data_IF_244821745731
#
_entry.id   IF_244821745731
#
_cell.length_a   1.000
_cell.length_b   1.000
_cell.length_c   1.000
_cell.angle_alpha   90.00
_cell.angle_beta   90.00
_cell.angle_gamma   90.00
#
_symmetry.space_group_name_H-M   'P 1'
#
loop_
_entity.id
_entity.type
_entity.pdbx_description
1 polymer ?
#
# COMPACT_ATOMS: atom_id res chain seq x y z
N UNK A 1 25.50 -14.82 -50.65
CA UNK A 1 25.35 -13.74 -50.01
C UNK A 1 25.58 -14.42 -48.65
N UNK A 2 26.73 -14.14 -48.00
CA UNK A 2 26.80 -14.83 -46.46
C UNK A 2 26.71 -13.86 -45.71
N UNK A 3 25.45 -13.81 -44.36
CA UNK A 3 25.31 -13.33 -43.94
C UNK A 3 26.59 -13.18 -42.54
N UNK A 4 26.76 -12.53 -42.12
CA UNK A 4 28.01 -11.96 -41.68
C UNK A 4 27.56 -11.96 -39.50
N UNK A 5 26.28 -12.64 -39.13
CA UNK A 5 25.56 -12.96 -38.01
C UNK A 5 24.51 -13.90 -37.93
N UNK A 6 24.40 -15.59 -37.95
CA UNK A 6 23.51 -15.80 -38.52
C UNK A 6 22.56 -16.38 -37.19
N UNK A 7 22.97 -15.90 -36.18
CA UNK A 7 21.77 -16.21 -34.42
C UNK A 7 22.21 -15.25 -33.68
N UNK A 8 21.65 -14.83 -33.01
CA UNK A 8 21.63 -14.05 -31.37
C UNK A 8 22.31 -14.60 -30.43
N UNK A 9 23.24 -16.26 -30.31
CA UNK A 9 24.18 -16.34 -29.68
C UNK A 9 25.53 -15.54 -30.63
N UNK A 10 25.36 -15.61 -31.98
CA UNK A 10 26.82 -14.78 -32.19
C UNK A 10 27.09 -13.78 -31.81
N UNK A 11 25.99 -12.95 -31.88
CA UNK A 11 26.12 -11.26 -31.36
C UNK A 11 26.63 -11.45 -30.09
N UNK A 12 26.16 -12.51 -29.25
CA UNK A 12 26.85 -12.51 -27.78
C UNK A 12 28.11 -13.06 -27.53
N UNK A 13 28.93 -13.53 -28.56
CA UNK A 13 30.17 -14.21 -28.71
C UNK A 13 31.08 -13.65 -29.54
N UNK A 14 30.72 -12.52 -30.07
CA UNK A 14 31.78 -11.65 -30.52
C UNK A 14 32.53 -11.05 -29.60
N UNK A 15 33.46 -11.71 -28.82
CA UNK A 15 34.60 -11.11 -28.14
C UNK A 15 35.00 -10.13 -27.17
N UNK A 16 33.32 -10.20 -26.25
CA UNK A 16 33.72 -9.26 -25.35
C UNK A 16 33.10 -8.21 -25.35
N UNK A 17 32.48 -7.76 -26.23
CA UNK A 17 31.55 -6.25 -26.21
C UNK A 17 30.29 -6.59 -25.62
N UNK A 18 29.61 -7.74 -26.08
CA UNK A 18 27.97 -7.75 -25.78
C UNK A 18 28.20 -7.98 -23.91
N UNK A 19 29.23 -8.19 -23.63
CA UNK A 19 29.18 -7.79 -21.90
C UNK A 19 28.98 -6.64 -21.49
N UNK A 20 30.11 -6.02 -22.17
CA UNK A 20 29.94 -4.05 -21.60
C UNK A 20 28.15 -3.79 -21.89
N UNK A 21 27.70 -4.19 -23.06
CA UNK A 21 26.65 -3.95 -23.95
C UNK A 21 25.27 -4.09 -22.42
N UNK A 22 25.27 -5.59 -22.22
CA UNK A 22 24.17 -6.12 -21.07
C UNK A 22 24.75 -5.16 -19.59
N UNK A 23 26.14 -5.15 -19.45
CA UNK A 23 26.40 -4.10 -18.20
C UNK A 23 25.75 -2.54 -18.46
N UNK A 24 25.73 -1.68 -19.38
CA UNK A 24 25.11 -0.62 -19.81
C UNK A 24 23.51 -0.75 -19.93
N UNK A 25 22.96 -1.88 -20.70
CA UNK A 25 21.26 -2.22 -19.88
C UNK A 25 21.16 -2.55 -18.44
N UNK A 26 21.79 -3.36 -18.11
CA UNK A 26 21.73 -3.62 -16.42
C UNK A 26 21.97 -2.24 -15.15
N UNK A 27 22.78 -1.55 -15.74
CA UNK A 27 22.58 -0.07 -15.00
C UNK A 27 21.83 0.97 -15.10
N UNK A 28 21.38 1.05 -16.73
CA UNK A 28 19.90 1.96 -16.97
C UNK A 28 18.76 1.48 -16.30
N UNK A 29 19.08 0.11 -16.45
CA UNK A 29 17.82 -1.02 -15.88
C UNK A 29 17.41 -0.54 -14.10
N UNK A 30 18.57 -0.58 -13.76
CA UNK A 30 18.33 -0.42 -11.95
C UNK A 30 18.79 1.34 -11.91
N UNK A 31 19.01 2.11 -12.63
CA UNK A 31 18.88 3.34 -12.54
C UNK A 31 16.92 3.78 -12.54
N UNK A 32 16.33 3.20 -13.58
CA UNK A 32 15.04 3.28 -13.87
C UNK A 32 14.19 2.49 -12.48
N UNK A 33 14.62 1.22 -12.06
CA UNK A 33 14.20 0.74 -11.03
C UNK A 33 14.28 1.13 -9.28
N UNK A 34 15.72 1.68 -9.26
CA UNK A 34 15.85 2.57 -8.34
C UNK A 34 14.82 3.94 -7.93
N UNK A 35 14.73 4.56 -9.38
CA UNK A 35 13.52 5.77 -9.12
C UNK A 35 12.07 4.79 -9.20
N UNK A 36 11.56 3.82 -9.73
CA UNK A 36 10.26 3.48 -9.70
C UNK A 36 10.16 2.63 -8.05
N UNK A 37 11.34 2.30 -7.42
CA UNK A 37 10.75 1.34 -6.45
C UNK A 37 11.10 2.97 -4.98
N UNK A 38 11.82 3.90 -5.32
CA UNK A 38 11.91 5.07 -4.77
C UNK A 38 10.48 5.85 -4.30
N UNK A 39 9.51 5.92 -5.66
CA UNK A 39 8.30 6.07 -5.88
C UNK A 39 7.02 5.14 -5.48
N UNK A 40 7.34 4.21 -5.47
CA UNK A 40 6.45 3.13 -4.83
C UNK A 40 6.91 2.84 -3.40
N UNK A 41 8.04 3.09 -2.57
CA UNK A 41 8.00 3.16 -1.57
C UNK A 41 7.83 4.51 -0.56
N UNK A 42 7.86 5.17 -1.54
CA UNK A 42 7.28 6.68 -1.09
C UNK A 42 5.82 6.83 -0.49
N UNK A 43 5.17 5.94 -1.57
CA UNK A 43 3.79 6.02 -1.59
C UNK A 43 3.14 4.75 -0.66
N UNK A 44 3.98 3.83 -0.74
CA UNK A 44 3.66 2.52 0.14
C UNK A 44 4.22 3.21 2.07
N UNK A 45 4.47 4.06 2.07
CA UNK A 45 5.18 4.68 3.43
C UNK A 45 4.05 5.57 3.85
N UNK A 46 3.58 6.50 2.72
CA UNK A 46 2.14 6.71 3.07
C UNK A 46 1.26 6.29 3.62
N UNK A 47 0.57 5.03 2.91
CA UNK A 47 -0.28 4.37 2.87
C UNK A 47 0.15 3.52 4.56
N UNK A 48 1.37 3.26 4.72
CA UNK A 48 1.56 2.55 5.70
C UNK A 48 1.07 3.35 7.33
N UNK A 49 1.78 4.99 6.90
CA UNK A 49 1.33 5.48 7.90
C UNK A 49 -0.17 5.90 8.07
N UNK A 50 -0.71 5.86 6.77
CA UNK A 50 -2.09 5.86 7.00
C UNK A 50 -2.82 4.72 7.93
N UNK A 51 -2.66 3.53 7.30
CA UNK A 51 -3.05 2.12 7.84
C UNK A 51 -2.75 2.44 9.53
N UNK A 52 -1.54 2.71 9.75
CA UNK A 52 -0.93 2.80 11.34
C UNK A 52 -1.58 4.18 12.34
N UNK A 53 -2.64 5.44 11.71
CA UNK A 53 -3.48 5.91 11.93
C UNK A 53 -4.23 5.36 11.74
N UNK A 54 -5.12 4.40 10.82
CA UNK A 54 -6.66 4.05 10.88
C UNK A 54 -7.11 3.16 11.79
N UNK A 55 -5.66 2.27 12.35
CA UNK A 55 -5.54 1.30 13.02
C UNK A 55 -6.96 1.59 14.47
N UNK A 56 -5.76 3.03 15.03
CA UNK A 56 -5.79 3.54 16.44
C UNK A 56 -7.64 4.32 15.90
N UNK A 57 -7.90 5.00 14.95
CA UNK A 57 -9.20 5.50 14.54
C UNK A 57 -10.19 4.27 14.58
N UNK A 58 -10.21 3.54 14.04
CA UNK A 58 -11.17 2.18 13.67
C UNK A 58 -11.47 1.79 15.45
N UNK A 59 -10.48 1.43 16.30
CA UNK A 59 -10.85 1.37 17.52
C UNK A 59 -11.98 2.26 18.21
N UNK A 60 -11.45 3.42 18.23
CA UNK A 60 -11.92 4.85 18.66
C UNK A 60 -13.58 5.32 17.74
N UNK A 61 -13.89 4.82 16.94
CA UNK A 61 -14.83 4.52 16.29
C UNK A 61 -15.94 4.04 16.78
N UNK A 62 -15.74 2.41 16.69
CA UNK A 62 -16.48 1.04 17.42
C UNK A 62 -16.66 1.49 18.47
N UNK A 63 -15.82 2.09 19.77
CA UNK A 63 -16.32 1.86 21.17
C UNK A 63 -16.99 3.60 21.21
N UNK A 64 -17.06 4.85 20.11
CA UNK A 64 -17.67 5.64 19.86
C UNK A 64 -19.41 5.10 19.70
N UNK A 65 -19.74 4.07 18.70
CA UNK A 65 -20.87 3.97 17.97
C UNK A 65 -21.45 2.98 19.21
N UNK A 66 -21.00 2.31 19.95
CA UNK A 66 -21.30 1.41 20.84
C UNK A 66 -21.59 2.21 22.47
N UNK A 67 -20.66 3.43 22.58
CA UNK A 67 -21.26 4.46 23.67
C UNK A 67 -22.49 5.12 22.88
N UNK A 68 -22.69 5.74 21.91
CA UNK A 68 -23.49 6.55 21.44
C UNK A 68 -25.53 5.75 21.70
N UNK A 69 -24.94 4.15 21.12
CA UNK A 69 -26.39 2.90 21.13
C UNK A 69 -26.32 2.96 22.27
N UNK A 70 -25.64 2.52 23.41
CA UNK A 70 -25.64 2.32 24.82
C UNK A 70 -26.54 3.54 25.51
N UNK A 71 -26.05 4.45 25.37
CA UNK A 71 -26.86 5.59 25.80
C UNK A 71 -28.40 6.16 24.88
N UNK A 72 -28.43 6.22 23.38
CA UNK A 72 -29.82 6.33 22.85
C UNK A 72 -30.54 4.84 23.95
N UNK A 73 -30.52 3.98 23.73
CA UNK A 73 -30.89 2.48 24.94
C UNK A 73 -31.49 3.07 26.07
N UNK A 74 -30.58 3.41 26.89
CA UNK A 74 -30.52 4.13 28.24
C UNK A 74 -31.52 5.19 28.09
N UNK A 75 -31.86 5.94 27.53
CA UNK A 75 -32.76 7.91 27.36
C UNK A 75 -34.03 6.70 26.89
N UNK A 76 -34.26 6.19 26.11
CA UNK A 76 -35.23 5.50 25.73
C UNK A 76 -35.83 4.50 27.02
N UNK A 77 -35.43 4.03 28.12
CA UNK A 77 -35.75 3.01 28.87
C UNK A 77 -36.34 4.03 30.09
N UNK A 78 -35.85 4.77 30.14
CA UNK A 78 -36.55 6.28 31.16
C UNK A 78 -37.38 6.63 31.24
N UNK A 79 -38.28 7.23 30.53
CA UNK A 79 -39.61 7.89 30.34
C UNK A 79 -40.73 7.23 31.44
N UNK A 80 -41.09 5.87 31.92
CA UNK A 80 -41.70 5.53 32.47
C UNK A 80 -42.04 5.43 33.91
N UNK A 81 -40.59 5.55 34.70
CA UNK A 81 -40.68 5.07 36.25
C UNK A 81 -41.34 6.42 37.30
N UNK A 82 -41.52 7.58 36.50
CA UNK A 82 -42.01 9.23 37.27
C UNK A 82 -43.24 8.46 37.07
N UNK A 83 -43.72 8.05 36.26
CA UNK A 83 -45.85 7.98 36.35
C UNK A 83 -46.04 7.00 37.27
N UNK A 84 -45.46 6.30 38.13
CA UNK A 84 -46.11 5.06 38.73
C UNK A 84 -45.90 6.12 40.79
N UNK A 85 -44.53 6.83 40.91
CA UNK A 85 -44.62 7.48 41.69
C UNK A 85 -46.04 8.61 41.96
N UNK A 86 -46.59 8.95 41.87
CA UNK A 86 -47.84 10.18 41.45
C UNK A 86 -49.13 9.90 42.14
N UNK A 87 -49.17 8.55 41.46
CA UNK A 87 -50.88 7.58 42.07
C UNK A 87 -50.82 7.12 43.23
#
# INVERSE_FOLDING_TARGET
MNAAFPTWQAFFEMGGYAFYVWLSVIVTLISLFGIVIHTLWYRRQLLADIRRRQSREQRIRQSKKQASAAAKTAAVRSPDSSREKLS
#
